data_IF_264780250975
#
_entry.id   IF_264780250975
#
_cell.length_a   1.000
_cell.length_b   1.000
_cell.length_c   1.000
_cell.angle_alpha   90.00
_cell.angle_beta   90.00
_cell.angle_gamma   90.00
#
_symmetry.space_group_name_H-M   'P 1'
#
loop_
_entity.id
_entity.type
_entity.pdbx_description
1 polymer ?
#
# COMPACT_ATOMS: atom_id res chain seq x y z
N UNK A 1 0.01 3.08 -29.57
CA UNK A 1 -1.26 1.92 -28.66
C UNK A 1 -0.49 1.37 -27.71
N UNK A 2 -0.42 1.68 -26.61
CA UNK A 2 0.03 0.79 -25.22
C UNK A 2 -0.85 -0.45 -25.68
N UNK A 3 -0.15 -2.03 -25.43
CA UNK A 3 -1.08 -3.17 -24.89
C UNK A 3 -1.36 -3.07 -23.77
N UNK A 4 -2.86 -3.78 -22.97
CA UNK A 4 -3.04 -3.77 -21.70
C UNK A 4 -1.54 -4.60 -21.33
N UNK A 5 -1.29 -4.54 -19.75
CA UNK A 5 -0.36 -5.37 -19.13
C UNK A 5 -0.98 -6.77 -18.97
N UNK A 6 -0.28 -7.64 -19.53
CA UNK A 6 -0.54 -8.95 -19.60
C UNK A 6 -0.52 -9.51 -17.84
N UNK A 7 -1.40 -10.60 -17.37
CA UNK A 7 -1.17 -11.00 -15.97
C UNK A 7 0.28 -11.87 -15.69
N UNK A 8 1.10 -11.29 -14.95
CA UNK A 8 2.44 -11.63 -14.39
C UNK A 8 3.53 -10.50 -15.37
N UNK A 9 3.25 -9.39 -15.77
CA UNK A 9 3.73 -8.28 -16.15
C UNK A 9 3.76 -7.18 -15.60
N UNK A 10 3.14 -6.95 -14.09
CA UNK A 10 3.15 -6.30 -12.78
C UNK A 10 3.55 -7.07 -11.64
N UNK A 11 4.83 -6.10 -11.16
CA UNK A 11 4.70 -6.49 -10.10
C UNK A 11 4.01 -5.33 -9.13
N UNK A 12 3.44 -5.68 -8.37
CA UNK A 12 2.74 -4.81 -6.77
C UNK A 12 3.61 -5.81 -5.89
N UNK A 13 4.41 -4.44 -4.50
CA UNK A 13 4.36 -4.31 -3.26
C UNK A 13 3.52 -3.24 -2.85
N UNK A 14 3.02 -3.57 -1.43
CA UNK A 14 2.00 -2.56 -0.97
C UNK A 14 2.00 -2.95 0.66
N UNK A 15 2.54 -1.53 1.28
CA UNK A 15 2.39 -1.59 2.52
C UNK A 15 1.15 -0.65 2.56
N UNK A 16 0.68 -1.00 3.97
CA UNK A 16 -0.89 -0.67 4.04
C UNK A 16 -2.38 -1.63 4.13
N UNK A 17 -3.28 -1.48 4.26
CA UNK A 17 -4.53 -2.03 4.07
C UNK A 17 -5.60 -1.52 3.70
N UNK A 18 -6.08 -2.14 2.55
CA UNK A 18 -7.37 -1.68 1.72
C UNK A 18 -8.71 -2.09 2.24
N UNK A 19 -9.17 -1.00 2.28
CA UNK A 19 -10.48 -1.18 3.15
C UNK A 19 -11.88 -1.12 2.27
N UNK A 20 -11.63 -0.95 1.08
CA UNK A 20 -12.65 -1.41 0.32
C UNK A 20 -12.58 -2.51 -0.87
N UNK A 21 -11.55 -3.15 -0.83
CA UNK A 21 -11.29 -4.53 -1.62
C UNK A 21 -12.53 -5.07 -1.85
N UNK A 22 -13.17 -5.76 -1.09
CA UNK A 22 -14.59 -6.34 -1.45
C UNK A 22 -15.94 -5.85 -2.73
N UNK A 23 -15.79 -4.03 -1.61
CA UNK A 23 -16.86 -3.76 -3.00
C UNK A 23 -16.15 -3.24 -4.28
N UNK A 24 -14.70 -3.20 -4.30
CA UNK A 24 -13.62 -2.85 -5.50
C UNK A 24 -14.11 -4.06 -6.47
N UNK A 25 -14.26 -5.52 -5.89
CA UNK A 25 -14.13 -6.12 -6.52
C UNK A 25 -15.79 -6.81 -7.21
N UNK A 26 -16.36 -6.08 -6.58
CA UNK A 26 -17.98 -6.02 -7.04
C UNK A 26 -18.08 -5.32 -7.90
N UNK A 27 -18.08 -3.86 -7.50
CA UNK A 27 -18.18 -2.95 -8.56
C UNK A 27 -17.37 -2.69 -9.67
N UNK A 28 -16.44 -3.46 -9.91
CA UNK A 28 -15.63 -3.41 -11.40
C UNK A 28 -15.73 -4.71 -11.56
N UNK A 29 -16.38 -5.95 -11.50
CA UNK A 29 -16.64 -7.12 -11.69
C UNK A 29 -15.23 -7.82 -12.22
N UNK A 30 -14.52 -7.72 -11.19
CA UNK A 30 -13.14 -8.01 -11.01
C UNK A 30 -13.29 -10.04 -11.01
N UNK A 31 -12.21 -10.64 -11.99
CA UNK A 31 -12.06 -11.89 -12.22
C UNK A 31 -12.03 -12.28 -10.45
N UNK A 32 -12.74 -13.67 -10.22
CA UNK A 32 -12.65 -14.64 -8.73
C UNK A 32 -11.27 -14.89 -8.70
N UNK A 33 -10.43 -15.20 -8.03
CA UNK A 33 -9.54 -15.66 -7.49
C UNK A 33 -9.65 -15.94 -5.84
N UNK A 34 -8.63 -17.35 -6.12
CA UNK A 34 -7.92 -17.87 -4.57
C UNK A 34 -7.22 -17.00 -3.84
N UNK A 35 -6.64 -15.88 -4.13
CA UNK A 35 -5.87 -14.80 -3.24
C UNK A 35 -6.74 -14.01 -2.88
N UNK A 36 -6.34 -13.82 -1.40
CA UNK A 36 -7.48 -13.21 -0.60
C UNK A 36 -6.87 -11.69 0.04
N UNK A 37 -5.97 -11.63 0.01
CA UNK A 37 -4.98 -10.30 0.06
C UNK A 37 -5.65 -9.30 -0.62
N UNK A 38 -6.10 -8.09 0.25
CA UNK A 38 -6.44 -6.96 -0.67
C UNK A 38 -5.50 -6.31 -1.82
N UNK A 39 -4.75 -6.28 -1.41
CA UNK A 39 -3.49 -5.87 -2.35
C UNK A 39 -3.86 -6.27 -3.56
N UNK A 40 -4.34 -7.67 -3.97
CA UNK A 40 -4.96 -8.04 -4.83
C UNK A 40 -5.27 -7.76 -6.02
N UNK A 41 -6.65 -6.96 -5.27
CA UNK A 41 -7.29 -6.26 -5.98
C UNK A 41 -6.56 -4.89 -6.74
N UNK A 42 -5.67 -4.45 -5.93
CA UNK A 42 -5.27 -3.10 -6.94
C UNK A 42 -4.56 -4.18 -8.08
N UNK A 43 -3.97 -5.10 -7.95
CA UNK A 43 -3.13 -5.89 -9.43
C UNK A 43 -4.33 -5.92 -10.11
N UNK A 44 -5.30 -6.32 -9.69
CA UNK A 44 -6.60 -6.76 -11.14
C UNK A 44 -7.03 -5.34 -11.55
N UNK A 45 -7.08 -4.20 -10.42
CA UNK A 45 -7.57 -3.22 -11.36
C UNK A 45 -6.27 -2.73 -12.39
N UNK A 46 -5.32 -2.82 -11.81
CA UNK A 46 -4.40 -2.39 -13.04
C UNK A 46 -4.25 -3.13 -14.07
N UNK A 47 -4.28 -4.49 -13.96
CA UNK A 47 -4.57 -5.65 -15.21
C UNK A 47 -5.70 -5.00 -15.98
N UNK A 48 -6.83 -4.41 -15.40
CA UNK A 48 -7.94 -3.84 -16.38
C UNK A 48 -7.66 -2.61 -17.35
N UNK A 49 -6.78 -1.80 -16.59
CA UNK A 49 -6.11 -0.83 -17.60
C UNK A 49 -5.90 -1.11 -18.70
N UNK A 50 -5.64 -0.78 -20.21
CA UNK A 50 -5.36 -0.65 -21.41
C UNK A 50 -3.55 -0.41 -21.28
N UNK A 51 -3.17 -0.11 -20.21
CA UNK A 51 -1.52 0.42 -20.05
C UNK A 51 -1.34 0.65 -18.55
N UNK A 52 -0.11 0.44 -18.04
CA UNK A 52 0.59 0.65 -16.65
C UNK A 52 0.89 2.08 -17.03
N UNK A 53 0.58 3.32 -16.82
CA UNK A 53 1.39 4.72 -16.84
C UNK A 53 0.46 5.28 -15.80
N UNK A 54 1.02 6.81 -15.71
CA UNK A 54 0.64 7.47 -14.64
C UNK A 54 -0.74 7.95 -14.78
N UNK A 55 -1.69 7.60 -15.48
CA UNK A 55 -3.41 7.92 -15.49
C UNK A 55 -3.92 6.48 -14.99
N UNK A 56 -3.56 5.27 -15.22
CA UNK A 56 -3.79 4.27 -14.99
C UNK A 56 -3.64 4.05 -13.39
N UNK A 57 -2.24 4.20 -12.71
CA UNK A 57 -2.24 4.31 -11.49
C UNK A 57 -2.99 5.18 -10.58
N UNK A 58 -3.28 6.66 -11.00
CA UNK A 58 -3.78 7.43 -10.42
C UNK A 58 -5.16 6.77 -10.16
N UNK A 59 -5.85 6.29 -11.80
CA UNK A 59 -7.30 5.73 -11.47
C UNK A 59 -7.80 4.81 -10.01
N UNK A 60 -6.29 3.80 -10.48
CA UNK A 60 -6.56 2.82 -9.41
C UNK A 60 -6.57 3.71 -7.97
N UNK A 61 -5.39 4.54 -7.71
CA UNK A 61 -5.31 5.06 -6.38
C UNK A 61 -6.40 5.89 -5.87
N UNK A 62 -7.11 6.36 -6.80
CA UNK A 62 -8.75 7.28 -6.70
C UNK A 62 -9.75 6.58 -6.36
N UNK A 63 -9.31 5.14 -6.68
CA UNK A 63 -10.69 4.09 -6.11
C UNK A 63 -10.23 3.72 -4.74
N UNK A 64 -9.29 2.97 -4.68
CA UNK A 64 -8.62 2.35 -3.44
C UNK A 64 -9.06 3.52 -2.19
N UNK A 65 -10.02 2.71 -1.14
CA UNK A 65 -9.74 3.02 0.43
C UNK A 65 -9.53 2.77 1.51
N UNK A 66 -8.42 3.05 2.21
CA UNK A 66 -7.48 2.73 3.27
C UNK A 66 -5.95 3.19 3.19
N UNK A 67 -4.77 3.03 3.92
CA UNK A 67 -4.03 2.92 3.85
C UNK A 67 -3.03 2.58 3.04
N UNK A 68 -2.09 3.63 2.52
CA UNK A 68 -1.13 2.66 1.72
C UNK A 68 -0.31 3.21 0.95
N UNK A 69 0.86 2.59 0.51
CA UNK A 69 2.17 2.58 -0.43
C UNK A 69 2.27 1.96 -1.37
N UNK A 70 1.46 1.88 -2.92
CA UNK A 70 1.95 1.17 -3.76
C UNK A 70 3.38 1.46 -3.92
N UNK A 71 4.32 0.04 -4.67
CA UNK A 71 5.18 -0.08 -5.25
C UNK A 71 5.53 -0.69 -6.20
N UNK A 72 5.16 -0.21 -7.82
CA UNK A 72 4.65 -1.23 -8.72
C UNK A 72 5.60 -1.27 -9.96
N UNK A 73 6.37 -2.08 -10.38
CA UNK A 73 7.49 -2.48 -10.90
C UNK A 73 6.86 -3.02 -12.36
N UNK A 74 7.30 -2.35 -13.72
CA UNK A 74 5.98 -2.80 -14.83
C UNK A 74 7.84 -3.97 -15.87
N UNK A 75 7.08 -4.33 -16.97
CA UNK A 75 7.85 -4.71 -17.83
C UNK A 75 8.85 -4.19 -18.70
N UNK A 76 9.11 -2.64 -18.03
CA UNK A 76 10.11 -1.83 -19.10
C UNK A 76 10.49 -1.23 -17.99
N UNK A 77 11.09 -2.00 -16.97
CA UNK A 77 11.71 -1.83 -15.79
C UNK A 77 12.01 -0.27 -15.47
N UNK A 78 10.22 0.30 -14.85
CA UNK A 78 9.89 1.55 -14.84
C UNK A 78 9.23 1.29 -13.17
N UNK A 79 10.07 1.65 -12.21
CA UNK A 79 9.24 1.31 -10.73
C UNK A 79 8.40 2.83 -10.73
N UNK A 80 7.28 2.61 -10.28
CA UNK A 80 6.57 3.86 -9.38
C UNK A 80 6.45 3.39 -7.94
N UNK A 81 6.11 4.63 -7.41
CA UNK A 81 5.96 4.94 -6.11
C UNK A 81 4.46 5.49 -6.18
N UNK A 82 3.34 4.94 -5.95
CA UNK A 82 2.33 5.59 -5.67
C UNK A 82 1.74 5.85 -4.05
N UNK A 83 2.33 7.07 -3.80
CA UNK A 83 2.12 7.11 -2.20
C UNK A 83 1.02 7.80 -1.65
N UNK A 84 0.44 7.09 -1.18
CA UNK A 84 -0.78 7.49 -0.71
C UNK A 84 -0.90 7.89 1.40
N UNK A 85 -1.22 7.59 2.31
CA UNK A 85 -1.63 7.79 3.93
C UNK A 85 -0.51 7.63 4.35
N UNK A 86 0.44 6.46 3.60
CA UNK A 86 1.15 5.52 4.52
C UNK A 86 2.92 5.96 4.39
N UNK A 87 3.40 6.00 5.72
CA UNK A 87 4.67 6.35 5.42
C UNK A 87 5.87 5.71 4.33
N UNK A 88 6.58 6.86 3.57
CA UNK A 88 7.80 6.20 2.29
C UNK A 88 8.66 6.76 2.28
N UNK A 89 9.75 5.99 2.88
CA UNK A 89 10.97 7.00 2.94
C UNK A 89 12.02 6.14 2.09
N UNK A 90 12.62 6.83 0.73
CA UNK A 90 13.42 6.44 -0.20
C UNK A 90 14.59 7.38 -0.32
N UNK A 91 15.77 7.01 -0.21
CA UNK A 91 17.02 7.50 -0.91
C UNK A 91 17.42 6.50 -2.06
N UNK A 92 18.49 7.59 -2.63
CA UNK A 92 18.90 8.00 -4.37
C UNK A 92 20.44 8.16 -3.55
N UNK A 93 21.67 6.93 -3.98
CA UNK A 93 22.43 6.91 -3.86
C UNK A 93 23.31 7.43 -5.38
N UNK A 94 23.77 8.28 -5.65
CA UNK A 94 23.73 9.12 -7.33
C UNK A 94 25.45 8.55 -7.72
N UNK A 95 26.57 7.58 -6.83
CA UNK A 95 27.59 7.58 -7.03
C UNK A 95 27.43 5.69 -7.51
N UNK A 96 26.34 5.07 -6.82
CA UNK A 96 26.34 3.75 -6.84
C UNK A 96 25.09 3.55 -7.88
N UNK A 97 24.15 4.75 -8.08
CA UNK A 97 22.82 4.89 -9.46
C UNK A 97 22.17 3.60 -8.52
N UNK A 98 21.91 3.38 -7.04
CA UNK A 98 20.70 2.69 -6.46
C UNK A 98 19.98 3.40 -5.77
N UNK A 99 18.60 3.35 -5.42
CA UNK A 99 17.30 3.77 -5.29
C UNK A 99 17.80 2.62 -4.02
N UNK A 100 17.18 3.06 -2.89
CA UNK A 100 16.69 2.31 -1.65
C UNK A 100 15.86 2.58 -0.81
N UNK A 101 14.66 2.14 -0.51
CA UNK A 101 12.92 2.57 0.22
C UNK A 101 12.67 1.32 1.20
N UNK A 102 12.21 2.33 2.14
CA UNK A 102 11.45 1.33 3.26
C UNK A 102 10.21 2.12 3.67
N UNK A 103 9.03 1.54 4.79
CA UNK A 103 8.39 2.53 5.64
C UNK A 103 8.79 3.30 6.09
N UNK A 104 10.42 2.95 6.94
CA UNK A 104 10.09 4.52 7.50
C UNK A 104 11.85 4.47 7.51
N UNK A 105 12.75 6.06 7.85
CA UNK A 105 13.73 5.94 7.74
C UNK A 105 15.03 4.56 8.65
N UNK A 106 14.50 4.73 9.66
CA UNK A 106 14.67 3.98 10.92
C UNK A 106 15.33 2.32 10.61
N UNK A 107 14.03 2.06 9.90
CA UNK A 107 14.29 1.04 8.95
C UNK A 107 15.11 0.73 7.68
N UNK A 108 14.84 1.53 7.12
CA UNK A 108 15.70 1.52 5.83
C UNK A 108 17.09 1.75 6.45
N UNK A 109 17.93 2.79 7.47
CA UNK A 109 18.95 2.35 7.93
C UNK A 109 19.50 1.41 8.53
N UNK A 110 18.69 0.22 9.39
CA UNK A 110 19.17 -0.51 9.95
C UNK A 110 19.26 -1.69 8.71
N UNK A 111 18.25 -1.41 7.94
CA UNK A 111 18.49 -2.63 6.78
C UNK A 111 19.69 -2.21 5.88
N UNK A 112 19.97 -1.14 5.42
CA UNK A 112 21.62 -0.35 4.60
C UNK A 112 22.93 -1.40 5.68
N UNK A 113 22.72 -1.17 7.30
CA UNK A 113 23.52 -2.01 8.28
C UNK A 113 23.59 -3.01 8.08
N UNK A 114 22.18 -3.96 8.68
CA UNK A 114 22.33 -5.03 8.26
C UNK A 114 22.62 -5.96 6.48
N UNK A 115 22.23 -5.20 6.32
CA UNK A 115 22.53 -5.69 4.77
C UNK A 115 24.24 -5.84 4.29
N UNK A 116 25.13 -5.52 4.95
CA UNK A 116 26.32 -5.00 4.85
C UNK A 116 26.54 -3.79 3.75
N UNK A 117 25.53 -3.14 3.63
CA UNK A 117 25.74 -2.03 2.74
C UNK A 117 26.00 -0.31 3.11
N UNK A 118 26.51 -0.30 4.53
CA UNK A 118 26.96 0.69 5.06
C UNK A 118 27.98 1.57 4.08
N UNK A 119 28.44 0.92 3.61
CA UNK A 119 29.34 1.34 2.85
C UNK A 119 29.02 2.14 1.45
N UNK A 120 27.36 2.25 1.44
CA UNK A 120 26.91 3.65 1.12
C UNK A 120 26.77 5.29 1.50
N UNK A 121 27.46 6.08 1.06
CA UNK A 121 27.72 7.21 1.22
C UNK A 121 27.01 7.87 0.84
N UNK A 122 26.44 8.97 1.52
CA UNK A 122 26.42 10.57 1.03
C UNK A 122 24.45 9.89 0.39
N UNK A 123 23.80 9.71 0.79
CA UNK A 123 22.55 9.58 0.25
C UNK A 123 22.14 10.69 -0.13
N UNK A 124 20.62 10.89 -1.38
CA UNK A 124 20.36 11.71 -1.35
C UNK A 124 18.57 11.55 -1.03
N UNK A 125 17.75 12.20 -0.16
CA UNK A 125 16.31 11.85 0.09
C UNK A 125 15.61 12.34 -1.47
N UNK A 126 14.61 11.52 -1.82
CA UNK A 126 14.08 11.65 -2.80
C UNK A 126 12.13 11.45 -2.12
N UNK A 127 12.04 12.96 -1.83
CA UNK A 127 10.71 13.46 -0.79
C UNK A 127 9.53 13.30 -2.61
N UNK A 128 8.84 12.29 -1.62
CA UNK A 128 7.26 12.28 -2.24
C UNK A 128 6.62 12.73 -0.91
N UNK A 129 4.75 13.26 -1.56
CA UNK A 129 4.29 14.06 0.02
C UNK A 129 3.01 12.95 -0.95
N UNK A 130 1.97 12.65 0.22
CA UNK A 130 0.73 12.15 0.10
C UNK A 130 -0.16 12.59 -1.12
N UNK A 131 -0.57 11.67 -1.88
CA UNK A 131 -0.78 11.93 -3.41
C UNK A 131 0.19 12.03 -4.24
N UNK A 132 1.07 11.62 -4.31
CA UNK A 132 2.13 11.77 -5.23
C UNK A 132 2.20 10.35 -5.84
N UNK A 133 2.41 10.23 -7.47
CA UNK A 133 2.88 9.44 -8.22
C UNK A 133 4.27 9.79 -8.56
N UNK A 134 4.90 9.14 -8.24
CA UNK A 134 6.86 9.41 -8.40
C UNK A 134 7.15 7.62 -9.69
N UNK A 135 7.91 8.11 -11.03
CA UNK A 135 8.31 6.96 -11.92
C UNK A 135 9.83 7.10 -11.52
N UNK A 136 10.30 5.89 -11.57
CA UNK A 136 11.98 5.94 -11.83
C UNK A 136 11.63 5.01 -13.34
N UNK A 137 12.51 5.45 -13.69
CA UNK A 137 13.07 4.51 -15.40
C UNK A 137 14.15 3.59 -15.03
N UNK A 138 13.95 2.72 -15.76
CA UNK A 138 15.75 1.99 -16.14
C UNK A 138 16.88 2.77 -16.15
N UNK A 139 16.78 3.81 -16.64
CA UNK A 139 18.08 5.37 -16.69
C UNK A 139 18.25 6.00 -15.10
N UNK A 140 17.20 5.56 -14.01
CA UNK A 140 17.23 6.33 -12.84
C UNK A 140 16.49 7.70 -13.09
N UNK A 141 16.02 7.83 -14.18
CA UNK A 141 15.17 9.18 -14.30
C UNK A 141 13.81 9.55 -13.83
N UNK A 142 13.71 10.13 -12.84
CA UNK A 142 12.51 10.66 -11.97
C UNK A 142 11.62 11.55 -13.06
N UNK A 143 10.20 11.11 -12.58
CA UNK A 143 9.15 11.68 -13.15
C UNK A 143 8.15 11.75 -11.79
N UNK A 144 7.71 13.04 -11.71
CA UNK A 144 6.57 13.26 -10.58
C UNK A 144 4.90 13.25 -11.49
N UNK A 145 3.90 12.51 -10.85
CA UNK A 145 2.89 13.48 -11.10
C UNK A 145 1.59 13.24 -9.92
N UNK A 146 0.57 13.59 -9.79
CA UNK A 146 -0.21 14.13 -8.93
C UNK A 146 -1.60 13.33 -8.66
N UNK A 147 -2.27 12.44 -7.93
CA UNK A 147 -3.74 11.94 -8.11
C UNK A 147 -4.55 12.58 -6.22
N UNK A 148 -5.73 12.70 -6.51
CA UNK A 148 -6.53 12.82 -5.19
C UNK A 148 -6.40 12.05 -4.63
N UNK A 149 -6.27 11.99 -3.24
CA UNK A 149 -6.56 10.86 -2.40
C UNK A 149 -8.06 10.88 -1.58
N UNK A 150 -8.72 10.14 -2.29
CA UNK A 150 -10.24 9.97 -1.62
C UNK A 150 -10.15 9.66 0.06
N UNK A 151 -9.95 10.82 0.54
CA UNK A 151 -9.80 10.90 2.26
C UNK A 151 -11.19 10.20 2.42
N UNK A 152 -11.30 9.19 2.97
CA UNK A 152 -12.31 8.52 3.82
C UNK A 152 -13.11 9.72 4.71
N UNK A 153 -13.86 10.61 4.30
CA UNK A 153 -14.81 11.22 5.35
C UNK A 153 -15.66 10.32 5.88
N UNK A 154 -15.99 9.96 7.15
CA UNK A 154 -17.27 9.34 7.43
C UNK A 154 -18.21 10.25 7.30
N UNK A 155 -19.45 9.70 6.76
CA UNK A 155 -20.53 10.67 6.11
C UNK A 155 -20.78 11.36 7.12
N UNK A 156 -20.03 12.83 7.09
CA UNK A 156 -21.17 14.01 7.73
C UNK A 156 -22.42 14.27 7.35
N UNK A 157 -23.47 14.16 7.98
CA UNK A 157 -24.72 13.96 8.40
C UNK A 157 -24.99 15.53 7.73
N UNK A 158 -25.12 15.73 5.81
CA UNK A 158 -25.76 16.57 5.48
C UNK A 158 -26.70 16.23 4.24
N UNK A 159 -28.12 16.80 4.50
CA UNK A 159 -28.83 16.10 3.12
C UNK A 159 -28.73 16.93 1.97
N UNK A 160 -28.23 16.20 1.18
CA UNK A 160 -28.16 16.21 -0.39
C UNK A 160 -26.83 15.99 -0.93
N UNK A 161 -27.23 14.55 -0.96
CA UNK A 161 -26.18 14.25 -2.39
C UNK A 161 -26.77 12.89 -2.48
N UNK A 162 -28.17 12.47 -3.35
CA UNK A 162 -28.89 11.52 -4.18
C UNK A 162 -27.93 10.66 -5.44
N UNK A 163 -26.65 10.52 -5.24
CA UNK A 163 -26.07 9.97 -6.09
C UNK A 163 -24.89 9.24 -6.10
N UNK A 164 -24.91 8.69 -4.51
CA UNK A 164 -24.13 7.54 -4.20
C UNK A 164 -25.16 6.41 -4.05
N UNK A 165 -24.78 5.24 -4.78
CA UNK A 165 -25.57 3.90 -4.17
C UNK A 165 -24.58 3.92 -2.68
N UNK A 166 -25.79 3.44 -1.96
CA UNK A 166 -26.04 3.58 -0.86
C UNK A 166 -24.88 2.58 -0.72
N UNK A 167 -24.39 2.53 0.32
CA UNK A 167 -23.41 1.48 0.91
C UNK A 167 -24.76 0.10 1.11
N UNK A 168 -24.22 -0.95 0.57
CA UNK A 168 -24.78 -1.91 0.61
C UNK A 168 -24.54 -2.01 2.28
N UNK A 169 -25.26 -2.75 3.35
CA UNK A 169 -24.88 -2.20 4.57
C UNK A 169 -23.48 -3.08 4.60
N UNK A 170 -22.79 -2.39 5.15
CA UNK A 170 -20.90 -3.30 5.92
C UNK A 170 -21.40 -4.22 6.28
N UNK A 171 -21.62 -5.47 5.27
CA UNK A 171 -21.40 -6.85 6.46
C UNK A 171 -20.80 -6.94 7.41
N UNK A 172 -21.22 -6.85 9.06
CA UNK A 172 -20.53 -6.84 9.99
C UNK A 172 -19.06 -7.75 9.75
N UNK A 173 -18.14 -6.84 9.39
CA UNK A 173 -16.78 -7.34 9.67
C UNK A 173 -16.82 -8.83 10.53
N UNK A 174 -16.65 -10.03 10.80
CA UNK A 174 -16.98 -10.56 11.61
C UNK A 174 -15.12 -10.16 12.46
N UNK A 175 -15.45 -9.80 13.35
CA UNK A 175 -14.62 -8.77 14.33
C UNK A 175 -13.24 -9.66 14.56
N UNK A 176 -13.56 -11.60 14.55
CA UNK A 176 -12.60 -12.47 14.91
C UNK A 176 -11.68 -12.80 13.94
N UNK A 177 -12.49 -12.80 12.64
CA UNK A 177 -11.65 -12.90 11.36
C UNK A 177 -10.65 -12.10 11.12
N UNK A 178 -11.04 -10.34 11.71
CA UNK A 178 -9.73 -9.50 11.50
C UNK A 178 -8.64 -9.98 12.50
N UNK A 179 -9.06 -10.62 14.14
CA UNK A 179 -8.19 -10.89 15.22
C UNK A 179 -7.28 -12.00 14.45
N UNK A 180 -7.67 -12.81 13.77
CA UNK A 180 -7.07 -14.18 13.04
C UNK A 180 -5.42 -13.66 12.14
N UNK A 181 -6.52 -12.09 11.69
CA UNK A 181 -5.48 -12.06 10.74
C UNK A 181 -4.08 -11.35 11.62
N UNK A 182 -4.74 -10.78 12.43
CA UNK A 182 -3.47 -9.50 13.35
C UNK A 182 -2.23 -10.72 13.75
N UNK A 183 -3.21 -12.09 14.54
CA UNK A 183 -2.83 -12.93 14.73
C UNK A 183 -1.54 -13.39 14.25
N UNK A 184 -1.65 -13.91 12.44
CA UNK A 184 -0.91 -13.97 11.88
C UNK A 184 0.18 -13.53 11.63
N UNK A 185 -0.38 -11.73 11.19
CA UNK A 185 1.09 -11.27 10.94
C UNK A 185 1.59 -10.89 11.77
N UNK A 186 1.22 -11.08 13.11
CA UNK A 186 2.43 -10.88 14.63
C UNK A 186 2.83 -11.94 14.65
N UNK A 187 2.78 -13.24 14.13
CA UNK A 187 3.57 -14.31 13.97
C UNK A 187 4.87 -14.41 12.80
N UNK A 188 4.86 -13.68 12.47
CA UNK A 188 5.85 -12.64 11.16
C UNK A 188 7.10 -11.98 11.99
N UNK A 189 6.61 -11.35 12.88
CA UNK A 189 7.01 -10.43 14.14
C UNK A 189 7.74 -11.28 15.20
N UNK A 190 7.70 -12.81 15.06
CA UNK A 190 8.12 -13.55 16.01
C UNK A 190 6.95 -13.46 17.04
N UNK A 191 5.88 -13.11 17.56
CA UNK A 191 4.70 -12.93 18.72
C UNK A 191 3.99 -14.00 18.35
N UNK A 192 3.50 -15.12 19.67
CA UNK A 192 2.83 -15.38 19.46
C UNK A 192 1.57 -15.34 19.47
N UNK A 193 0.39 -16.36 19.05
CA UNK A 193 -1.25 -16.08 19.66
C UNK A 193 -1.33 -15.27 21.10
N UNK A 194 -0.63 -16.21 22.06
CA UNK A 194 -0.77 -15.59 23.23
C UNK A 194 -0.61 -14.29 23.86
N UNK A 195 0.42 -14.00 23.09
CA UNK A 195 0.93 -12.93 23.52
C UNK A 195 0.00 -11.70 22.68
N UNK A 196 -0.41 -11.54 21.69
CA UNK A 196 -1.44 -10.93 20.97
C UNK A 196 -3.15 -11.26 21.64
N UNK A 197 -3.16 -11.84 22.16
CA UNK A 197 -4.24 -12.47 23.36
C UNK A 197 -4.33 -11.68 24.78
N UNK A 198 -3.25 -11.38 25.58
CA UNK A 198 -2.90 -10.74 26.38
C UNK A 198 -2.86 -9.37 26.15
N UNK A 199 -2.24 -8.76 25.01
CA UNK A 199 -2.42 -7.43 24.94
C UNK A 199 -4.25 -6.86 24.87
N UNK A 200 -4.96 -7.75 23.96
CA UNK A 200 -5.93 -7.47 24.26
C UNK A 200 -7.41 -7.78 25.72
N UNK A 201 -6.42 -8.33 26.23
CA UNK A 201 -7.31 -8.40 27.93
C UNK A 201 -6.63 -7.42 28.12
N UNK A 202 -5.65 -6.81 27.95
CA UNK A 202 -4.78 -5.72 28.93
C UNK A 202 -5.82 -4.16 28.33
N UNK A 203 -6.92 -4.30 27.56
CA UNK A 203 -7.75 -3.57 27.19
C UNK A 203 -7.07 -3.21 25.11
N UNK A 204 -5.83 -3.22 25.14
CA UNK A 204 -5.35 -2.91 23.57
C UNK A 204 -6.66 -2.86 22.54
N UNK A 205 -6.52 -2.00 21.81
CA UNK A 205 -7.91 -2.03 20.19
C UNK A 205 -6.59 -3.12 19.42
N UNK A 206 -7.59 -3.43 18.24
CA UNK A 206 -6.58 -4.05 17.11
C UNK A 206 -5.78 -2.83 16.88
N UNK A 207 -6.08 -1.73 16.51
CA UNK A 207 -5.14 -0.78 15.58
C UNK A 207 -4.14 -0.26 16.55
N UNK A 208 -4.29 -0.52 17.93
CA UNK A 208 -2.96 -0.21 18.65
C UNK A 208 -2.07 -1.29 19.27
N UNK A 209 -2.66 -2.76 18.85
CA UNK A 209 -2.01 -3.45 18.65
C UNK A 209 -0.98 -3.66 17.49
N UNK A 210 -1.42 -3.11 16.00
CA UNK A 210 -1.12 -3.47 14.90
C UNK A 210 -0.05 -2.53 14.82
N UNK A 211 -0.12 -0.91 15.44
CA UNK A 211 0.58 -0.26 15.59
C UNK A 211 2.14 -0.28 16.17
N UNK A 212 1.59 -1.25 17.08
CA UNK A 212 2.64 -1.58 18.08
C UNK A 212 3.67 -2.91 17.45
N UNK A 213 2.69 -3.59 16.20
CA UNK A 213 3.86 -4.70 15.32
C UNK A 213 4.41 -3.84 14.31
N UNK A 214 4.02 -2.73 13.79
CA UNK A 214 5.11 -1.79 12.76
C UNK A 214 5.33 -1.02 13.44
N UNK A 215 5.37 -0.32 14.61
CA UNK A 215 6.18 1.00 14.84
C UNK A 215 7.02 0.02 16.05
N UNK A 216 6.76 -0.64 17.23
CA UNK A 216 7.58 -1.00 17.99
C UNK A 216 7.68 -0.54 19.43
N UNK A 217 6.36 0.53 19.26
CA UNK A 217 6.14 1.22 20.36
C UNK A 217 4.49 1.27 21.31
N UNK A 218 4.66 1.13 22.25
CA UNK A 218 3.48 1.38 22.95
C UNK A 218 3.63 2.53 23.71
#
# INVERSE_FOLDING_TARGET
GGQSPRPGEVSLAHNGVLLNDQLLQQAEDLPKTHIGTDSYVAVQLLEKQNALNFNSLRKVAEQVQGTFVFTVLDAQDNLYFVHGDNPLCLYHFPKQSIYVYASTQSILEQGLTASGLSFLKKPVEVKTDEGDILRIDRHGKQKLQHFCINSFCPPCYSDAIEWYPKPLSAGRRNPDAYWEGLVSVAASFGYTPKDIHTLRECGFTSDEIEDFLYCGEI
#
